data_IF_227252812269
#
_entry.id   IF_227252812269
#
_cell.length_a   1.000
_cell.length_b   1.000
_cell.length_c   1.000
_cell.angle_alpha   90.00
_cell.angle_beta   90.00
_cell.angle_gamma   90.00
#
_symmetry.space_group_name_H-M   'P 1'
#
loop_
_entity.id
_entity.type
_entity.pdbx_description
1 polymer ?
#
# COMPACT_ATOMS: atom_id res chain seq x y z
N UNK A 1 25.23 33.90 23.64
CA UNK A 1 25.57 33.79 22.14
C UNK A 1 25.52 32.17 21.23
N UNK A 2 25.01 32.14 20.54
CA UNK A 2 24.28 32.50 19.70
C UNK A 2 23.37 31.53 19.14
N UNK A 3 22.03 31.65 18.85
CA UNK A 3 21.31 31.00 18.10
C UNK A 3 21.50 30.93 16.25
N UNK A 4 22.21 30.04 15.96
CA UNK A 4 21.60 30.12 14.07
C UNK A 4 21.46 28.96 13.36
N UNK A 5 19.61 29.19 13.52
CA UNK A 5 18.67 28.91 11.93
C UNK A 5 18.96 28.96 11.10
N UNK A 6 18.89 28.93 9.81
CA UNK A 6 18.86 29.46 8.82
C UNK A 6 18.39 28.33 7.67
N UNK A 7 17.60 27.88 7.45
CA UNK A 7 16.53 28.31 6.03
C UNK A 7 17.02 27.92 4.90
N UNK A 8 17.03 27.16 4.22
CA UNK A 8 17.11 27.29 2.58
C UNK A 8 16.06 25.83 2.03
N UNK A 9 15.02 26.14 1.46
CA UNK A 9 14.45 25.99 0.29
C UNK A 9 13.62 23.96 0.81
N UNK A 10 12.43 23.67 -0.07
CA UNK A 10 12.22 22.79 -0.22
C UNK A 10 12.08 21.68 -1.52
N UNK A 11 11.48 20.76 -1.57
CA UNK A 11 10.42 20.72 -2.47
C UNK A 11 9.11 20.04 -1.26
N UNK A 12 8.30 20.94 -1.44
CA UNK A 12 7.00 20.60 -0.33
C UNK A 12 5.90 21.31 -1.30
N UNK A 13 5.89 21.25 -2.68
CA UNK A 13 5.37 22.00 -3.35
C UNK A 13 5.42 21.28 -5.20
N UNK A 14 5.44 19.66 -4.95
CA UNK A 14 4.86 19.13 -6.18
C UNK A 14 3.85 18.22 -6.27
N UNK A 15 2.59 18.40 -4.99
CA UNK A 15 1.89 17.89 -4.97
C UNK A 15 -0.14 18.16 -5.34
N UNK A 16 0.68 19.58 -5.82
CA UNK A 16 -0.36 20.97 -5.83
C UNK A 16 -0.69 21.46 -7.17
N UNK A 17 -0.94 20.34 -8.55
CA UNK A 17 -1.74 21.01 -9.81
C UNK A 17 -2.56 19.81 -10.47
N UNK A 18 -3.65 19.40 -10.27
CA UNK A 18 -4.11 19.58 -11.46
C UNK A 18 -5.63 19.08 -11.02
N UNK A 19 -6.87 20.27 -10.66
CA UNK A 19 -8.28 20.54 -10.81
C UNK A 19 -8.23 21.65 -11.54
N UNK A 20 -8.87 21.45 -12.68
CA UNK A 20 -10.03 22.14 -13.52
C UNK A 20 -10.36 21.90 -14.79
N UNK A 21 -11.50 21.80 -15.12
CA UNK A 21 -12.07 22.28 -16.60
C UNK A 21 -12.52 20.70 -17.24
N UNK A 22 -13.25 20.21 -17.34
CA UNK A 22 -14.77 20.71 -17.70
C UNK A 22 -15.65 20.08 -18.82
N UNK A 23 -16.42 19.89 -18.98
CA UNK A 23 -17.60 19.32 -20.06
C UNK A 23 -18.43 18.35 -19.44
N UNK A 24 -19.81 18.34 -19.97
CA UNK A 24 -20.83 18.35 -19.75
C UNK A 24 -21.70 17.04 -20.34
N UNK A 25 -23.00 16.72 -19.98
CA UNK A 25 -23.36 15.32 -20.55
C UNK A 25 -22.86 14.34 -20.54
N UNK A 26 -23.56 12.97 -20.22
CA UNK A 26 -25.22 12.56 -20.28
C UNK A 26 -25.33 11.68 -19.08
N UNK A 27 -26.57 11.50 -18.45
CA UNK A 27 -27.14 10.54 -17.68
C UNK A 27 -27.21 8.86 -18.42
N UNK A 28 -27.34 7.95 -17.98
CA UNK A 28 -28.08 6.90 -18.66
C UNK A 28 -28.08 6.14 -17.11
N UNK A 29 -28.77 5.89 -16.41
CA UNK A 29 -29.38 5.37 -14.90
C UNK A 29 -28.94 3.89 -15.58
N UNK A 30 -27.70 3.14 -14.01
CA UNK A 30 -27.51 1.69 -14.24
C UNK A 30 -26.67 1.15 -13.22
N UNK A 31 -27.07 2.09 -11.94
CA UNK A 31 -26.50 1.55 -10.58
C UNK A 31 -26.50 0.32 -10.51
N UNK A 32 -25.37 -0.35 -11.07
CA UNK A 32 -24.58 -1.72 -10.57
C UNK A 32 -24.24 -1.40 -9.35
N UNK A 33 -24.99 -2.21 -8.08
CA UNK A 33 -24.22 -1.49 -6.73
C UNK A 33 -23.13 -2.78 -7.30
N UNK A 34 -21.85 -2.14 -7.37
CA UNK A 34 -20.20 -2.87 -7.09
C UNK A 34 -20.41 -3.28 -5.85
N UNK A 35 -20.12 -3.94 -5.46
CA UNK A 35 -19.77 -4.45 -3.59
C UNK A 35 -18.37 -3.77 -3.33
N UNK A 36 -18.21 -2.60 -2.49
CA UNK A 36 -17.54 -2.05 -2.07
C UNK A 36 -15.95 -2.93 -1.67
N UNK A 37 -15.93 -3.66 -1.80
CA UNK A 37 -15.17 -4.45 -2.16
C UNK A 37 -14.27 -4.51 -3.21
N UNK A 38 -15.05 -4.50 -4.51
CA UNK A 38 -14.56 -4.22 -5.63
C UNK A 38 -13.86 -2.99 -6.21
N UNK A 39 -14.36 -2.50 -5.39
CA UNK A 39 -14.27 -0.39 -5.83
C UNK A 39 -12.61 0.08 -5.46
N UNK A 40 -12.82 -0.77 -4.05
CA UNK A 40 -11.22 -0.30 -3.46
C UNK A 40 -9.82 -0.94 -4.43
N UNK A 41 -10.42 -2.32 -4.20
CA UNK A 41 -9.19 -3.51 -5.80
C UNK A 41 -8.90 -2.60 -6.73
N UNK A 42 -9.82 -2.10 -7.32
CA UNK A 42 -9.41 -1.23 -8.33
C UNK A 42 -8.56 -0.05 -8.40
N UNK A 43 -9.01 1.09 -7.50
CA UNK A 43 -8.46 2.10 -7.11
C UNK A 43 -6.88 1.57 -6.52
N UNK A 44 -6.71 0.34 -5.47
CA UNK A 44 -5.18 -0.03 -5.55
C UNK A 44 -4.39 -0.49 -6.51
N UNK A 45 -5.13 -1.34 -7.55
CA UNK A 45 -4.25 -1.18 -8.31
C UNK A 45 -3.70 -0.42 -9.06
N UNK A 46 -4.55 0.69 -9.56
CA UNK A 46 -4.52 1.68 -10.01
C UNK A 46 -3.03 2.91 -9.38
N UNK A 47 -3.01 2.81 -8.09
CA UNK A 47 -1.73 3.19 -7.40
C UNK A 47 -0.73 2.72 -7.49
N UNK A 48 -0.83 1.28 -7.42
CA UNK A 48 -0.02 0.21 -7.62
C UNK A 48 1.04 0.21 -8.86
N UNK A 49 0.32 0.87 -10.15
CA UNK A 49 0.65 1.02 -11.55
C UNK A 49 1.49 2.54 -11.48
N UNK A 50 0.92 3.33 -10.86
CA UNK A 50 1.32 4.85 -10.45
C UNK A 50 2.64 4.67 -9.42
N UNK A 51 3.11 4.07 -8.84
CA UNK A 51 3.86 3.82 -8.01
C UNK A 51 4.97 2.85 -8.63
N UNK A 52 4.81 1.71 -9.46
CA UNK A 52 5.80 1.40 -10.44
C UNK A 52 6.11 2.20 -11.27
N UNK A 53 5.52 2.72 -12.09
CA UNK A 53 5.47 4.06 -12.80
C UNK A 53 6.36 5.01 -12.38
N UNK A 54 6.33 5.49 -11.25
CA UNK A 54 7.47 6.40 -10.82
C UNK A 54 8.68 5.97 -10.03
N UNK A 55 9.05 4.60 -9.41
CA UNK A 55 10.21 4.10 -9.31
C UNK A 55 10.33 2.66 -10.19
N UNK A 56 10.52 3.59 -11.32
CA UNK A 56 10.95 2.01 -12.35
C UNK A 56 12.21 2.57 -12.94
N UNK A 57 12.71 3.44 -12.30
CA UNK A 57 14.40 3.73 -12.05
C UNK A 57 14.96 3.58 -10.91
N UNK A 58 16.71 2.96 -11.72
CA UNK A 58 17.75 3.04 -10.28
C UNK A 58 17.47 4.12 -9.47
N UNK A 59 17.90 3.97 -8.16
CA UNK A 59 17.74 5.07 -7.22
C UNK A 59 16.74 5.82 -7.23
N UNK A 60 15.39 5.73 -7.19
CA UNK A 60 14.44 6.33 -7.08
C UNK A 60 13.91 7.29 -5.88
N UNK A 61 15.11 6.80 -4.93
CA UNK A 61 14.60 7.11 -3.64
C UNK A 61 15.55 8.29 -3.40
N UNK A 62 17.24 8.40 -4.51
CA UNK A 62 17.52 9.15 -3.90
C UNK A 62 19.53 8.36 -3.70
N UNK A 63 18.75 7.36 -3.74
CA UNK A 63 20.30 6.30 -2.87
C UNK A 63 20.24 5.35 -3.66
N UNK A 64 20.88 3.91 -3.43
CA UNK A 64 20.54 2.49 -4.25
C UNK A 64 18.89 1.65 -4.27
N UNK A 65 18.27 2.58 -4.45
CA UNK A 65 16.45 2.05 -4.22
C UNK A 65 16.92 0.99 -5.91
N UNK A 66 16.26 -0.28 -5.96
CA UNK A 66 16.10 -0.99 -6.95
C UNK A 66 15.00 -0.84 -7.69
N UNK A 67 14.60 -1.16 -8.80
CA UNK A 67 14.03 -0.53 -9.61
C UNK A 67 12.57 -1.50 -9.50
N UNK A 68 11.49 -0.92 -9.00
CA UNK A 68 9.97 -1.88 -9.13
C UNK A 68 9.56 -2.49 -10.71
N UNK A 69 10.12 -3.91 -10.69
CA UNK A 69 9.86 -5.05 -11.77
C UNK A 69 8.06 -5.16 -11.79
N UNK A 70 8.36 -5.67 -13.56
CA UNK A 70 6.92 -5.84 -13.57
C UNK A 70 6.75 -7.35 -13.27
N UNK A 71 7.03 -7.86 -12.81
CA UNK A 71 6.94 -9.14 -11.54
C UNK A 71 6.31 -8.72 -10.17
N UNK A 72 7.56 -7.89 -9.85
CA UNK A 72 6.45 -7.30 -8.91
C UNK A 72 5.20 -6.60 -8.04
N UNK A 73 4.66 -5.76 -9.80
CA UNK A 73 3.53 -5.36 -9.96
C UNK A 73 2.53 -6.70 -9.68
N UNK A 74 2.45 -7.71 -11.04
CA UNK A 74 1.98 -8.61 -11.35
C UNK A 74 1.53 -9.35 -9.68
N UNK A 75 2.74 -9.74 -9.15
CA UNK A 75 2.70 -10.31 -7.15
C UNK A 75 2.06 -9.26 -6.60
N UNK A 76 1.94 -8.14 -6.74
CA UNK A 76 1.71 -6.89 -5.37
C UNK A 76 -0.37 -6.89 -6.28
N UNK A 77 -0.67 -6.69 -7.28
CA UNK A 77 -1.84 -6.67 -7.83
C UNK A 77 -2.40 -8.81 -7.40
N UNK A 78 -1.76 -9.73 -7.96
CA UNK A 78 -2.13 -10.84 -7.48
C UNK A 78 -2.63 -10.38 -5.85
N UNK A 79 -1.91 -10.33 -5.11
CA UNK A 79 -2.28 -10.42 -3.68
C UNK A 79 -3.41 -9.43 -3.07
N UNK A 80 -3.72 -8.44 -3.99
CA UNK A 80 -4.95 -7.45 -3.86
C UNK A 80 -5.92 -8.24 -3.73
N UNK A 81 -5.88 -9.00 -5.23
CA UNK A 81 -6.91 -9.35 -5.50
C UNK A 81 -7.57 -10.81 -4.61
N UNK A 82 -6.63 -11.94 -3.73
CA UNK A 82 -6.85 -12.81 -3.23
C UNK A 82 -7.33 -12.14 -1.77
N UNK A 83 -7.05 -10.66 -1.17
CA UNK A 83 -7.63 -10.88 -0.14
C UNK A 83 -8.77 -11.14 0.16
N UNK A 84 -9.68 -11.20 1.28
CA UNK A 84 -11.08 -11.30 1.70
C UNK A 84 -11.79 -10.37 1.64
N UNK A 85 -13.15 -10.24 1.28
CA UNK A 85 -13.57 -8.75 1.29
C UNK A 85 -13.60 -8.21 2.43
N UNK A 86 -13.30 -9.29 3.94
CA UNK A 86 -13.26 -8.33 4.91
C UNK A 86 -12.35 -7.72 5.40
N UNK A 87 -11.36 -7.48 4.59
CA UNK A 87 -9.94 -7.11 4.49
C UNK A 87 -10.34 -5.47 4.11
N UNK A 88 -9.78 -3.99 5.14
CA UNK A 88 -9.92 -3.24 4.97
C UNK A 88 -8.57 -2.48 3.82
N UNK A 89 -8.99 -1.51 3.04
CA UNK A 89 -7.98 -1.36 2.09
C UNK A 89 -6.62 -0.62 2.50
N UNK A 90 -5.15 -1.34 1.71
CA UNK A 90 -3.81 -1.20 2.79
C UNK A 90 -3.49 -0.07 2.10
N UNK A 91 -2.45 0.97 2.62
CA UNK A 91 -1.74 2.08 1.78
C UNK A 91 -0.83 0.95 0.81
N UNK A 92 -0.50 1.26 -0.29
CA UNK A 92 0.55 0.59 -1.22
C UNK A 92 1.92 1.61 -1.13
N UNK A 93 2.96 1.26 -0.46
CA UNK A 93 4.38 2.19 -0.07
C UNK A 93 5.06 1.39 -1.63
N UNK A 94 6.13 2.17 -2.19
CA UNK A 94 7.46 1.20 -2.96
C UNK A 94 8.40 0.98 -1.91
N UNK A 95 9.02 -0.59 -1.85
CA UNK A 95 10.12 -0.94 -1.10
C UNK A 95 11.28 -0.57 -1.96
N UNK A 96 12.47 -0.26 -1.05
CA UNK A 96 14.12 -0.37 -1.31
C UNK A 96 14.43 -1.31 -2.26
N UNK A 97 13.83 -2.47 -2.16
CA UNK A 97 14.20 -4.00 -2.84
C UNK A 97 13.60 -4.05 -3.92
N UNK A 98 13.08 -2.76 -4.91
CA UNK A 98 11.95 -3.01 -6.35
C UNK A 98 10.45 -4.37 -5.94
N UNK A 99 10.18 -3.97 -4.76
CA UNK A 99 9.00 -4.66 -4.39
C UNK A 99 7.87 -3.88 -3.89
N UNK A 100 6.99 -3.91 -3.82
CA UNK A 100 5.63 -2.91 -3.05
C UNK A 100 5.03 -3.47 -2.52
N UNK A 101 5.44 -2.65 -1.26
CA UNK A 101 4.69 -3.09 0.34
C UNK A 101 3.02 -2.55 0.49
N UNK A 102 2.05 -3.39 1.20
CA UNK A 102 1.11 -3.01 1.80
C UNK A 102 0.64 -2.55 3.61
N UNK A 103 0.52 -1.45 3.52
CA UNK A 103 0.68 -1.27 5.14
C UNK A 103 -1.01 -0.92 5.21
N UNK A 104 -0.93 -1.31 6.94
CA UNK A 104 -2.25 -1.08 7.41
C UNK A 104 -2.03 -0.39 8.69
N UNK A 105 -2.49 0.29 8.92
CA UNK A 105 -2.25 1.41 10.20
C UNK A 105 -3.68 1.35 11.04
N UNK A 106 -3.58 1.10 12.04
CA UNK A 106 -5.01 0.84 13.26
C UNK A 106 -5.00 1.78 13.95
N UNK A 107 -3.43 2.49 14.44
CA UNK A 107 -3.32 3.65 15.25
C UNK A 107 -1.88 3.52 15.83
N UNK A 108 -1.40 4.30 16.94
CA UNK A 108 0.26 4.89 17.03
C UNK A 108 0.93 3.95 17.21
N UNK A 109 0.38 2.46 17.51
CA UNK A 109 1.10 1.37 17.96
C UNK A 109 0.53 -0.02 17.03
N UNK A 110 0.05 0.22 15.85
CA UNK A 110 -0.38 -0.76 15.60
C UNK A 110 -0.39 -0.82 14.17
N UNK A 111 0.08 -1.63 13.53
CA UNK A 111 0.95 -1.41 11.59
C UNK A 111 1.24 -3.16 11.72
N UNK A 112 0.39 -3.33 10.37
CA UNK A 112 0.90 -4.42 9.60
C UNK A 112 1.69 -3.74 8.41
N UNK A 113 2.80 -4.90 8.03
CA UNK A 113 3.57 -4.58 6.74
C UNK A 113 3.65 -5.70 5.98
N UNK A 114 3.15 -5.66 4.67
CA UNK A 114 2.63 -7.40 3.78
C UNK A 114 3.79 -6.90 2.94
N UNK A 115 4.21 -8.12 1.90
CA UNK A 115 5.10 -7.76 0.80
C UNK A 115 4.68 -8.75 0.01
N UNK A 116 5.09 -9.19 -1.55
CA UNK A 116 5.30 -10.35 -1.58
C UNK A 116 7.15 -10.37 -2.29
N UNK A 117 7.48 -11.28 -1.99
CA UNK A 117 9.07 -11.22 -2.83
C UNK A 117 9.25 -13.22 -3.32
N UNK A 118 9.32 -13.32 -4.66
CA UNK A 118 9.85 -14.29 -5.41
C UNK A 118 8.39 -14.96 -5.13
N UNK A 119 8.48 -16.01 -4.49
CA UNK A 119 7.05 -16.62 -4.33
C UNK A 119 6.62 -16.77 -2.85
N UNK A 120 7.29 -16.07 -1.96
CA UNK A 120 6.97 -15.99 -0.68
C UNK A 120 6.19 -14.78 0.16
N UNK A 121 4.90 -14.82 0.75
CA UNK A 121 4.54 -13.53 1.08
C UNK A 121 5.52 -13.04 2.48
N UNK A 122 6.10 -12.18 2.90
CA UNK A 122 6.81 -11.64 3.84
C UNK A 122 6.03 -10.54 4.53
N UNK A 123 5.88 -10.47 5.88
CA UNK A 123 4.75 -9.37 6.80
C UNK A 123 5.61 -9.38 7.99
N UNK A 124 5.19 -8.15 8.67
CA UNK A 124 5.46 -7.89 10.11
C UNK A 124 4.54 -7.34 10.65
N UNK A 125 4.23 -7.24 11.63
CA UNK A 125 2.97 -6.83 12.44
C UNK A 125 3.38 -6.13 13.77
N UNK A 126 2.65 -5.19 14.15
CA UNK A 126 2.98 -4.35 15.70
C UNK A 126 1.71 -4.65 15.95
N UNK A 127 1.43 -5.35 16.91
CA UNK A 127 -0.42 -5.76 17.27
C UNK A 127 -0.48 -5.09 18.68
N UNK A 128 -0.19 -4.07 19.35
CA UNK A 128 0.07 -3.10 20.22
C UNK A 128 0.78 -2.16 21.24
N UNK A 129 0.84 -2.04 22.23
CA UNK A 129 1.89 -1.69 23.26
C UNK A 129 2.55 -2.92 23.88
N UNK A 130 3.89 -2.93 23.97
CA UNK A 130 4.78 -3.95 25.30
C UNK A 130 5.61 -5.05 24.77
N UNK A 131 6.00 -4.37 23.11
CA UNK A 131 6.73 -5.51 22.38
C UNK A 131 5.56 -6.55 21.79
N UNK A 132 4.43 -6.72 21.48
CA UNK A 132 3.59 -7.35 20.71
C UNK A 132 3.83 -7.50 19.50
N UNK A 133 4.74 -8.06 19.00
CA UNK A 133 5.37 -8.07 17.24
C UNK A 133 5.23 -9.94 16.66
N UNK A 134 4.93 -9.79 15.48
CA UNK A 134 4.74 -10.79 14.70
C UNK A 134 5.22 -10.61 13.59
N UNK A 135 6.21 -11.38 12.66
CA UNK A 135 6.99 -11.65 11.66
C UNK A 135 6.90 -12.99 10.80
N UNK A 136 6.38 -13.31 10.16
CA UNK A 136 6.35 -14.27 9.06
C UNK A 136 7.09 -13.94 7.53
N UNK A 137 7.88 -15.54 6.82
CA UNK A 137 7.25 -15.51 5.88
C UNK A 137 6.68 -17.30 5.17
N UNK A 138 6.05 -17.05 4.19
CA UNK A 138 4.93 -17.64 4.03
C UNK A 138 5.10 -17.95 2.48
N UNK A 139 4.72 -19.45 1.70
CA UNK A 139 4.38 -19.60 0.76
C UNK A 139 3.90 -18.84 0.03
N UNK A 140 3.59 -18.43 -1.29
CA UNK A 140 2.67 -17.51 -2.06
C UNK A 140 1.65 -18.45 -3.20
N UNK A 141 1.46 -19.51 -2.34
CA UNK A 141 0.87 -20.95 -3.26
C UNK A 141 -0.78 -20.72 -2.37
N UNK A 142 -0.57 -20.53 -1.17
CA UNK A 142 -1.43 -21.10 -0.34
C UNK A 142 -2.88 -19.93 -0.20
N UNK A 143 -2.81 -19.08 -1.53
CA UNK A 143 -4.12 -17.67 -1.50
C UNK A 143 -3.64 -17.39 -0.12
N UNK A 144 -4.51 -16.61 0.29
CA UNK A 144 -4.55 -15.28 1.08
C UNK A 144 -4.41 -16.28 2.91
N UNK A 145 -3.37 -16.03 3.41
CA UNK A 145 -2.95 -16.72 4.44
C UNK A 145 -4.19 -16.08 5.81
N UNK A 146 -4.75 -16.95 6.67
CA UNK A 146 -5.74 -17.02 7.71
C UNK A 146 -5.37 -16.24 8.49
N UNK A 147 -4.07 -16.66 8.79
CA UNK A 147 -3.42 -15.42 10.09
C UNK A 147 -3.10 -14.07 9.87
N UNK A 148 -3.04 -13.66 8.28
CA UNK A 148 -3.76 -11.96 7.95
C UNK A 148 -4.68 -11.44 8.68
N UNK A 149 -5.69 -12.59 7.86
CA UNK A 149 -7.21 -12.05 8.08
C UNK A 149 -7.37 -12.05 9.59
N UNK A 150 -6.76 -13.23 10.64
CA UNK A 150 -7.37 -12.93 11.81
C UNK A 150 -6.36 -11.36 12.67
N UNK A 151 -5.17 -11.16 11.82
CA UNK A 151 -4.65 -9.80 12.30
C UNK A 151 -5.65 -8.37 12.46
N UNK A 152 -5.80 -8.92 11.02
CA UNK A 152 -6.81 -7.52 10.02
C UNK A 152 -8.05 -7.79 10.71
N UNK A 153 -8.91 -8.24 11.27
CA UNK A 153 -10.17 -8.21 11.82
C UNK A 153 -10.06 -8.14 12.90
N UNK A 154 -9.32 -8.57 13.88
CA UNK A 154 -8.99 -8.12 15.64
C UNK A 154 -8.48 -6.93 15.79
N UNK A 155 -7.53 -6.44 15.04
CA UNK A 155 -7.71 -5.08 15.55
C UNK A 155 -8.57 -4.38 14.62
N UNK A 156 -9.76 -4.48 14.28
CA UNK A 156 -10.71 -3.85 13.67
C UNK A 156 -11.89 -3.36 15.08
N UNK A 157 -11.79 -4.49 15.51
CA UNK A 157 -12.48 -3.99 17.26
C UNK A 157 -12.29 -3.70 18.17
N UNK A 158 -11.25 -3.07 18.17
CA UNK A 158 -10.51 -2.27 19.67
C UNK A 158 -11.03 -0.96 19.45
N UNK A 159 -11.94 -0.06 18.79
CA UNK A 159 -11.61 1.41 19.13
C UNK A 159 -12.75 1.58 20.23
#
# INVERSE_FOLDING_TARGET
>A
MSNRWETGSGPSALFERAKEKGGVLSESNGQTTEPVSLAWKELLRDEILDIASACSREGWDGEEAVPISSASVGRAIRLIYLAPDVVRPPEAVPSVDGEIAFEWRFGKYRRLSLLVHGDEIVFSAILGALNNRESASKPFVDGWPTRLTEILTKQCTSA
#
